data_IF_024660669314
#
_entry.id   IF_024660669314
#
_cell.length_a   1.000
_cell.length_b   1.000
_cell.length_c   1.000
_cell.angle_alpha   90.00
_cell.angle_beta   90.00
_cell.angle_gamma   90.00
#
_symmetry.space_group_name_H-M   'P 1'
#
loop_
_entity.id
_entity.type
_entity.pdbx_description
1 polymer ?
#
# COMPACT_ATOMS: atom_id res chain seq x y z
N UNK A 1 -38.16 -2.90 6.21
CA UNK A 1 -36.88 -3.83 7.50
C UNK A 1 -36.12 -3.97 6.02
N UNK A 2 -35.30 -3.55 5.48
CA UNK A 2 -33.99 -3.80 4.27
C UNK A 2 -32.62 -4.27 5.24
N UNK A 3 -32.57 -5.87 5.17
CA UNK A 3 -31.54 -6.76 5.62
C UNK A 3 -30.86 -6.21 4.81
N UNK A 4 -29.31 -5.57 5.29
CA UNK A 4 -27.64 -5.31 4.87
C UNK A 4 -27.20 -6.68 4.69
N UNK A 5 -27.25 -7.59 4.47
CA UNK A 5 -26.74 -8.86 4.79
C UNK A 5 -25.58 -8.82 3.86
N UNK A 6 -25.17 -8.72 2.48
CA UNK A 6 -24.30 -8.71 1.61
C UNK A 6 -22.63 -7.93 1.13
N UNK A 7 -22.99 -6.82 2.69
CA UNK A 7 -21.84 -5.73 2.38
C UNK A 7 -20.69 -7.22 2.78
N UNK A 8 -20.81 -7.74 3.81
CA UNK A 8 -19.86 -8.60 4.52
C UNK A 8 -18.86 -9.58 3.60
N UNK A 9 -19.23 -9.99 3.04
CA UNK A 9 -18.41 -10.79 2.13
C UNK A 9 -17.51 -10.37 1.11
N UNK A 10 -17.79 -9.17 0.25
CA UNK A 10 -16.91 -8.70 -0.03
C UNK A 10 -15.81 -7.73 0.16
N UNK A 11 -16.35 -7.83 1.81
CA UNK A 11 -14.81 -6.41 2.31
C UNK A 11 -13.76 -7.38 3.06
N UNK A 12 -14.34 -8.62 3.40
CA UNK A 12 -13.23 -9.32 4.45
C UNK A 12 -12.41 -9.63 3.01
N UNK A 13 -12.38 -9.96 1.53
CA UNK A 13 -10.86 -10.01 0.87
C UNK A 13 -10.08 -8.89 0.43
N UNK A 14 -10.95 -7.51 0.46
CA UNK A 14 -10.54 -6.32 0.41
C UNK A 14 -9.37 -6.00 1.16
N UNK A 15 -10.09 -6.00 2.63
CA UNK A 15 -9.39 -5.93 3.56
C UNK A 15 -7.93 -6.81 3.75
N UNK A 16 -8.05 -7.99 3.28
CA UNK A 16 -7.12 -8.85 3.96
C UNK A 16 -5.95 -8.47 2.49
N UNK A 17 -6.28 -8.07 1.25
CA UNK A 17 -5.34 -7.72 0.68
C UNK A 17 -4.03 -6.55 1.07
N UNK A 18 -4.78 -5.62 1.91
CA UNK A 18 -3.89 -3.91 1.94
C UNK A 18 -3.05 -4.06 3.21
N UNK A 19 -1.87 -3.48 2.61
CA UNK A 19 -0.82 -3.80 3.09
C UNK A 19 0.02 -2.33 3.40
N UNK A 20 -0.05 -1.34 4.37
CA UNK A 20 -0.24 -0.40 5.21
C UNK A 20 1.07 -0.24 5.87
N UNK A 21 2.22 0.56 5.70
CA UNK A 21 3.44 0.50 6.00
C UNK A 21 4.06 1.83 5.93
N UNK A 22 4.97 2.09 7.08
CA UNK A 22 5.75 2.97 6.54
C UNK A 22 7.58 3.09 6.73
N UNK A 23 8.46 3.78 6.24
CA UNK A 23 9.73 3.81 6.50
C UNK A 23 10.14 4.23 7.26
N UNK A 24 10.96 4.26 8.24
CA UNK A 24 11.83 5.17 9.48
C UNK A 24 13.17 4.94 9.97
N UNK A 25 14.28 5.71 9.79
CA UNK A 25 15.14 5.66 9.70
C UNK A 25 15.95 6.77 9.62
N UNK A 26 17.37 6.39 10.07
CA UNK A 26 18.52 7.88 10.40
C UNK A 26 18.43 8.42 8.85
N UNK A 27 18.88 10.37 8.91
CA UNK A 27 19.54 10.62 8.08
C UNK A 27 20.33 9.94 7.15
N UNK A 28 20.36 9.84 5.83
CA UNK A 28 21.04 9.00 5.09
C UNK A 28 20.85 7.45 4.16
N UNK A 29 20.06 7.13 5.50
CA UNK A 29 20.39 5.40 5.18
C UNK A 29 19.22 4.92 4.10
N UNK A 30 18.84 5.61 2.98
CA UNK A 30 18.77 5.54 1.72
C UNK A 30 17.28 4.72 1.49
N UNK A 31 16.24 5.77 2.69
CA UNK A 31 14.65 5.75 2.74
C UNK A 31 14.10 6.20 1.38
N UNK A 32 14.66 7.29 0.65
CA UNK A 32 14.35 7.60 -0.72
C UNK A 32 14.47 6.43 -1.74
N UNK A 33 15.69 6.13 -1.52
CA UNK A 33 16.06 4.86 -3.11
C UNK A 33 15.46 3.54 -2.67
N UNK A 34 15.12 3.37 -1.37
CA UNK A 34 14.32 2.11 -1.10
C UNK A 34 12.75 2.52 -1.60
N UNK A 35 12.37 3.59 -1.23
CA UNK A 35 10.55 3.85 -1.66
C UNK A 35 10.93 3.98 -3.26
N UNK A 36 11.71 4.72 -3.89
CA UNK A 36 11.81 4.48 -5.41
C UNK A 36 12.02 3.03 -5.94
N UNK A 37 12.49 2.19 -5.39
CA UNK A 37 12.75 0.53 -6.09
C UNK A 37 11.58 -0.17 -5.49
N UNK A 38 10.83 0.33 -4.32
CA UNK A 38 9.27 -0.24 -4.23
C UNK A 38 7.98 0.20 -5.05
N UNK A 39 8.25 1.32 -5.72
CA UNK A 39 7.18 2.05 -6.19
C UNK A 39 7.56 1.46 -7.89
N UNK A 40 8.61 1.33 -8.44
CA UNK A 40 9.03 0.90 -9.55
C UNK A 40 8.74 -0.95 -9.64
N UNK A 41 9.22 -1.63 -8.46
CA UNK A 41 8.40 -3.28 -8.17
C UNK A 41 6.66 -3.14 -8.29
N UNK A 42 6.33 -2.21 -7.57
CA UNK A 42 4.77 -1.62 -7.72
C UNK A 42 4.22 -1.61 -9.09
N UNK A 43 5.07 -1.23 -10.19
CA UNK A 43 3.93 -1.03 -11.38
C UNK A 43 3.90 0.77 -11.34
N UNK A 44 4.09 1.39 -10.11
CA UNK A 44 3.90 2.59 -9.90
C UNK A 44 4.80 3.80 -10.09
N UNK A 45 5.40 3.70 -11.66
CA UNK A 45 6.79 4.35 -12.21
C UNK A 45 6.90 5.91 -12.56
N UNK A 46 5.17 6.09 -12.24
CA UNK A 46 5.53 7.95 -12.21
C UNK A 46 5.92 8.46 -10.95
N UNK A 47 5.53 7.39 -10.28
CA UNK A 47 6.02 8.07 -8.50
C UNK A 47 7.22 8.10 -7.95
N UNK A 48 8.07 6.58 -8.44
CA UNK A 48 9.19 6.61 -8.58
C UNK A 48 10.57 7.29 -8.97
N UNK A 49 10.90 8.27 -8.16
CA UNK A 49 11.64 9.00 -9.07
C UNK A 49 11.59 10.49 -8.89
N UNK A 50 10.98 11.25 -8.45
CA UNK A 50 10.58 12.67 -7.59
C UNK A 50 11.16 12.75 -6.52
#
# INVERSE_FOLDING_TARGET
MIIRSDENIALQPEIDRRRTFAIISHPDAGKTTLTEKFLLYGGAIQMAGQ
#
